data_IF_687893066887
#
_entry.id   IF_687893066887
#
_cell.length_a   1.000
_cell.length_b   1.000
_cell.length_c   1.000
_cell.angle_alpha   90.00
_cell.angle_beta   90.00
_cell.angle_gamma   90.00
#
_symmetry.space_group_name_H-M   'P 1'
#
loop_
_entity.id
_entity.type
_entity.pdbx_description
1 polymer ?
#
# COMPACT_ATOMS: atom_id res chain seq x y z
N UNK A 1 14.50 -12.68 7.52
CA UNK A 1 14.67 -12.30 5.95
C UNK A 1 13.26 -13.61 5.14
N UNK A 2 12.49 -13.13 4.87
CA UNK A 2 11.04 -13.68 4.24
C UNK A 2 10.60 -13.04 3.24
N UNK A 3 10.35 -14.06 1.90
CA UNK A 3 9.92 -13.67 0.78
C UNK A 3 8.34 -13.20 0.48
N UNK A 4 7.79 -13.70 2.14
CA UNK A 4 5.79 -13.32 1.94
C UNK A 4 5.74 -12.96 3.75
N UNK A 5 6.43 -11.49 3.55
CA UNK A 5 6.22 -10.81 5.23
C UNK A 5 4.43 -10.68 5.25
N UNK A 6 4.28 -11.07 6.14
CA UNK A 6 2.67 -11.04 7.16
C UNK A 6 2.99 -9.63 8.00
N UNK A 7 2.74 -8.33 7.93
CA UNK A 7 2.59 -7.54 8.19
C UNK A 7 1.85 -7.46 9.51
N UNK A 8 0.38 -7.87 9.07
CA UNK A 8 -0.59 -7.49 10.07
C UNK A 8 -0.82 -5.95 10.79
N UNK A 9 -0.16 -4.88 9.92
CA UNK A 9 -0.26 -3.56 10.41
C UNK A 9 -1.50 -2.40 10.19
N UNK A 10 -1.67 -1.61 11.01
CA UNK A 10 -2.69 -0.75 11.04
C UNK A 10 -2.49 0.63 11.10
N UNK A 11 -2.56 1.18 9.63
CA UNK A 11 -2.20 2.82 9.64
C UNK A 11 -3.75 3.50 9.79
N UNK A 12 -3.60 4.74 10.23
CA UNK A 12 -4.64 5.50 10.63
C UNK A 12 -4.31 7.26 9.48
N UNK A 13 -5.45 7.74 9.01
CA UNK A 13 -5.36 8.79 8.23
C UNK A 13 -6.61 9.69 8.54
N UNK A 14 -6.39 10.81 9.23
CA UNK A 14 -7.60 12.16 9.21
C UNK A 14 -7.76 12.58 7.84
N UNK A 15 -8.60 12.29 6.62
CA UNK A 15 -8.87 12.81 5.85
C UNK A 15 -10.13 13.25 5.47
N UNK A 16 -11.01 13.90 5.11
CA UNK A 16 -12.28 14.62 4.74
C UNK A 16 -12.87 13.74 3.56
N UNK A 17 -14.22 13.03 4.13
CA UNK A 17 -14.56 12.45 2.73
C UNK A 17 -15.16 12.89 1.79
N UNK A 18 -15.09 14.16 1.67
CA UNK A 18 -15.06 15.15 0.30
C UNK A 18 -13.32 15.10 -0.43
N UNK A 19 -12.64 15.11 0.54
CA UNK A 19 -11.29 14.78 -0.37
C UNK A 19 -10.99 13.29 -1.11
N UNK A 20 -11.83 12.20 -0.52
CA UNK A 20 -11.04 10.74 -0.56
C UNK A 20 -11.16 10.59 -2.02
N UNK A 21 -11.97 10.95 -2.90
CA UNK A 21 -12.09 10.88 -4.59
C UNK A 21 -11.06 11.44 -5.27
N UNK A 22 -10.03 12.73 -4.78
CA UNK A 22 -8.60 12.63 -5.34
C UNK A 22 -7.51 12.30 -4.90
N UNK A 23 -8.06 11.35 -3.75
CA UNK A 23 -6.51 11.00 -2.67
C UNK A 23 -6.42 9.45 -3.80
N UNK A 24 -4.90 9.07 -3.34
CA UNK A 24 -4.06 7.85 -3.56
C UNK A 24 -3.87 7.13 -2.09
N UNK A 25 -3.64 5.74 -2.00
CA UNK A 25 -2.57 5.33 -1.14
C UNK A 25 -1.19 4.73 -2.15
N UNK A 26 -0.24 5.06 -1.69
CA UNK A 26 1.29 4.48 -2.20
C UNK A 26 1.82 3.85 -1.26
N UNK A 27 2.49 2.93 -1.88
CA UNK A 27 2.98 1.61 -1.12
C UNK A 27 3.92 1.61 -1.57
N UNK A 28 5.09 1.57 -1.08
CA UNK A 28 6.32 1.31 -1.75
C UNK A 28 7.25 0.20 -1.18
N UNK A 29 7.38 -1.37 -1.67
CA UNK A 29 7.99 -2.20 -0.82
C UNK A 29 9.40 -2.10 -1.12
N UNK A 30 10.43 -2.15 0.23
CA UNK A 30 11.68 -2.41 -0.07
C UNK A 30 12.60 -3.55 0.50
N UNK A 31 13.23 -4.18 -0.02
CA UNK A 31 14.40 -5.19 1.03
C UNK A 31 15.24 -3.89 1.58
N UNK A 32 15.11 -4.48 3.44
CA UNK A 32 16.18 -3.75 3.91
C UNK A 32 17.31 -4.33 4.52
N UNK A 33 18.38 -3.03 3.89
CA UNK A 33 19.75 -3.44 4.09
C UNK A 33 20.55 -2.59 5.15
N UNK A 34 20.99 -3.30 6.23
CA UNK A 34 21.86 -2.77 7.20
C UNK A 34 22.73 -1.42 6.95
N UNK A 35 23.85 -1.88 6.21
CA UNK A 35 25.12 -1.11 5.76
C UNK A 35 24.89 -0.72 4.30
N UNK A 36 23.72 -0.50 3.42
CA UNK A 36 23.56 -0.08 2.68
C UNK A 36 22.33 1.18 1.87
N UNK A 37 21.90 0.74 0.91
CA UNK A 37 21.37 1.68 0.58
C UNK A 37 19.71 0.46 0.41
N UNK A 38 18.70 0.76 0.87
CA UNK A 38 17.82 -0.04 0.52
C UNK A 38 17.08 -0.53 -0.52
N UNK A 39 17.01 -1.75 -1.25
CA UNK A 39 16.70 -2.13 -2.51
C UNK A 39 15.24 -1.62 -2.81
N UNK A 40 14.38 -1.12 -3.64
CA UNK A 40 13.02 -1.16 -3.99
C UNK A 40 12.39 -2.14 -4.69
N UNK A 41 11.83 -3.07 -4.20
CA UNK A 41 11.20 -4.23 -4.49
C UNK A 41 10.52 -4.03 -5.43
N UNK A 42 9.33 -3.27 -5.71
CA UNK A 42 8.30 -2.25 -6.22
C UNK A 42 7.13 -1.31 -5.41
N UNK A 43 6.36 -1.37 -6.03
CA UNK A 43 5.38 -0.37 -5.98
C UNK A 43 4.07 -0.59 -6.14
N UNK A 44 3.15 -0.39 -5.35
CA UNK A 44 1.54 -0.19 -5.35
C UNK A 44 0.75 1.22 -5.27
N UNK A 45 -0.34 1.85 -6.52
CA UNK A 45 -1.08 2.41 -6.05
C UNK A 45 -2.34 1.86 -5.70
N UNK A 46 -3.15 2.36 -4.91
CA UNK A 46 -4.65 2.54 -4.83
C UNK A 46 -5.41 3.62 -4.80
N UNK A 47 -6.02 3.99 -5.90
CA UNK A 47 -7.06 4.75 -6.11
C UNK A 47 -8.45 4.41 -5.97
N UNK A 48 -9.13 5.35 -6.05
CA UNK A 48 -10.63 5.22 -5.74
C UNK A 48 -11.12 4.83 -4.48
N UNK A 49 -10.60 5.06 -3.83
CA UNK A 49 -10.46 4.90 -2.13
C UNK A 49 -12.37 5.12 -1.60
N UNK A 50 -13.19 5.32 -2.22
CA UNK A 50 -14.31 5.51 -2.01
C UNK A 50 -15.11 4.13 -2.55
N UNK A 51 -14.72 3.27 -3.21
CA UNK A 51 -14.93 2.13 -3.68
C UNK A 51 -14.49 1.38 -2.67
N UNK A 52 -13.66 1.86 -1.71
CA UNK A 52 -13.63 0.45 -0.51
C UNK A 52 -14.41 1.18 0.79
N UNK A 53 -14.71 2.45 0.62
CA UNK A 53 -15.54 2.29 1.81
C UNK A 53 -16.89 2.12 1.81
N UNK A 54 -17.53 1.53 1.27
CA UNK A 54 -18.95 0.93 0.93
C UNK A 54 -18.31 -0.56 0.89
N UNK A 55 -18.26 -1.58 1.93
CA UNK A 55 -18.29 -3.04 1.81
C UNK A 55 -18.24 -3.31 3.16
N UNK A 56 -18.95 -3.53 3.75
CA UNK A 56 -18.56 -3.70 5.07
C UNK A 56 -18.02 -5.49 5.47
N UNK A 57 -17.14 -6.45 4.33
CA UNK A 57 -16.76 -7.51 4.84
C UNK A 57 -15.38 -7.81 4.97
N UNK A 58 -14.60 -8.16 6.22
CA UNK A 58 -13.38 -8.72 6.56
C UNK A 58 -12.59 -9.34 4.64
N UNK A 59 -13.13 -9.18 3.85
CA UNK A 59 -12.74 -9.68 2.26
C UNK A 59 -10.92 -8.78 1.90
N UNK A 60 -10.24 -9.56 2.27
CA UNK A 60 -8.96 -8.90 2.08
C UNK A 60 -8.89 -8.68 -0.03
N UNK A 61 -8.52 -7.45 -0.12
CA UNK A 61 -8.26 -7.16 -1.37
C UNK A 61 -6.97 -7.64 -1.79
N UNK A 62 -6.41 -7.77 -2.65
CA UNK A 62 -4.85 -8.14 -3.47
C UNK A 62 -4.34 -7.83 -4.62
N UNK A 63 -3.46 -6.86 -4.61
CA UNK A 63 -2.69 -6.54 -6.09
C UNK A 63 -1.23 -6.65 -5.78
N UNK A 64 -1.02 -6.95 -7.61
CA UNK A 64 0.35 -7.22 -7.70
C UNK A 64 0.86 -6.05 -7.51
N UNK A 65 2.33 -5.99 -6.67
CA UNK A 65 3.54 -5.12 -6.50
C UNK A 65 4.19 -4.90 -8.45
N UNK A 66 4.01 -3.75 -8.53
CA UNK A 66 4.36 -3.63 -9.95
C UNK A 66 6.14 -2.96 -10.03
N UNK A 67 6.90 -3.51 -10.59
CA UNK A 67 8.19 -2.92 -10.61
C UNK A 67 8.55 -1.61 -10.50
N UNK A 68 8.87 -0.59 -9.75
CA UNK A 68 9.18 0.77 -10.06
C UNK A 68 10.08 1.50 -10.88
N UNK A 69 9.14 2.34 -11.95
CA UNK A 69 9.69 3.09 -12.96
C UNK A 69 10.83 3.65 -12.39
N UNK A 70 12.05 3.62 -12.42
CA UNK A 70 13.25 4.80 -11.82
C UNK A 70 13.07 5.94 -11.99
#
# INVERSE_FOLDING_TARGET
KTLNPVFNETFQFGVPLAELHSRKLHFSIYDFDRFSRHDLIGQVVVDNLLDFSEGTGEKPIWRDIVEGTA
#
